data_IF_653271565337
#
_entry.id   IF_653271565337
#
_cell.length_a   1.000
_cell.length_b   1.000
_cell.length_c   1.000
_cell.angle_alpha   90.00
_cell.angle_beta   90.00
_cell.angle_gamma   90.00
#
_symmetry.space_group_name_H-M   'P 1'
#
loop_
_entity.id
_entity.type
_entity.pdbx_description
1 polymer ?
#
# COMPACT_ATOMS: atom_id res chain seq x y z
N UNK A 1 -10.74 32.72 -1.35
CA UNK A 1 -10.48 31.59 -1.47
C UNK A 1 -11.69 30.88 -1.74
N UNK A 2 -11.59 30.04 -3.09
CA UNK A 2 -12.77 28.75 -3.06
C UNK A 2 -12.77 27.24 -2.34
N UNK A 3 -13.51 27.25 -1.12
CA UNK A 3 -13.45 25.78 -0.86
C UNK A 3 -13.53 23.94 -1.17
N UNK A 4 -12.70 23.56 -1.57
CA UNK A 4 -13.10 22.75 -2.91
C UNK A 4 -13.51 21.60 -1.89
N UNK A 5 -14.27 21.35 -1.31
CA UNK A 5 -15.40 20.58 -0.97
C UNK A 5 -16.57 21.37 -0.32
N UNK A 6 -17.22 22.71 -0.61
CA UNK A 6 -17.98 23.92 -0.71
C UNK A 6 -18.65 23.91 -2.14
N UNK A 7 -19.28 23.30 -2.76
CA UNK A 7 -20.52 24.10 -4.11
C UNK A 7 -20.96 25.49 -4.02
N UNK A 8 -20.59 26.14 -2.88
CA UNK A 8 -20.66 27.39 -2.89
C UNK A 8 -19.57 28.42 -3.10
N UNK A 9 -20.06 29.57 -3.42
CA UNK A 9 -18.84 30.63 -3.37
C UNK A 9 -18.57 30.92 -1.93
N UNK A 10 -17.18 31.01 -1.39
CA UNK A 10 -16.81 31.90 -0.17
C UNK A 10 -17.22 33.74 -0.03
N UNK A 11 -17.25 33.60 1.13
CA UNK A 11 -18.09 35.25 1.31
C UNK A 11 -16.98 36.02 0.85
N UNK A 12 -16.75 37.18 0.10
CA UNK A 12 -15.15 37.68 -0.13
C UNK A 12 -14.45 38.16 1.00
N UNK A 13 -15.01 38.34 1.84
CA UNK A 13 -14.49 39.21 3.24
C UNK A 13 -13.89 38.00 4.45
N UNK A 14 -14.08 36.82 4.20
CA UNK A 14 -13.65 35.72 4.93
C UNK A 14 -12.13 35.30 4.74
N UNK A 15 -10.92 36.08 5.48
CA UNK A 15 -10.10 35.85 5.68
C UNK A 15 -9.59 34.33 6.53
N UNK A 16 -8.75 33.35 5.48
CA UNK A 16 -8.93 32.31 6.49
C UNK A 16 -7.67 32.29 7.16
N UNK A 17 -8.10 32.05 8.40
CA UNK A 17 -7.06 31.92 9.73
C UNK A 17 -6.56 30.62 9.49
N UNK A 18 -5.15 30.50 9.61
CA UNK A 18 -4.52 29.49 10.16
C UNK A 18 -4.70 28.32 11.29
N UNK A 19 -5.00 26.82 11.61
CA UNK A 19 -5.75 26.08 12.82
C UNK A 19 -4.35 26.23 13.73
N UNK A 20 -4.69 27.08 14.56
CA UNK A 20 -4.10 27.31 15.74
C UNK A 20 -3.64 26.36 16.45
N UNK A 21 -4.91 25.43 16.38
CA UNK A 21 -4.32 24.30 17.52
C UNK A 21 -3.93 23.02 16.90
N UNK A 22 -3.88 23.18 15.83
CA UNK A 22 -3.01 22.09 15.43
C UNK A 22 -1.77 22.09 15.17
N UNK A 23 -1.22 23.98 15.11
CA UNK A 23 0.05 24.33 14.74
C UNK A 23 0.83 24.07 16.40
N UNK A 24 0.19 24.47 17.17
CA UNK A 24 0.59 23.78 18.48
C UNK A 24 0.96 22.66 19.05
N UNK A 25 -0.05 22.17 18.48
CA UNK A 25 -0.31 20.41 18.40
C UNK A 25 1.31 19.46 17.82
N UNK A 26 1.36 20.24 16.66
CA UNK A 26 2.71 19.90 15.49
C UNK A 26 4.16 20.40 16.59
N UNK A 27 3.84 21.81 17.30
CA UNK A 27 5.19 21.93 17.88
C UNK A 27 5.64 21.37 18.93
N UNK A 28 4.22 21.09 20.23
CA UNK A 28 4.65 20.31 20.96
C UNK A 28 5.32 18.98 20.54
N UNK A 29 5.02 18.08 19.13
CA UNK A 29 5.83 17.41 18.61
C UNK A 29 7.11 17.36 18.62
N UNK A 30 7.57 19.05 17.84
CA UNK A 30 8.33 19.06 17.44
C UNK A 30 9.64 19.08 18.16
N UNK A 31 8.92 20.05 19.80
CA UNK A 31 9.51 20.10 21.29
C UNK A 31 9.76 19.08 22.38
N UNK A 32 9.56 17.95 21.78
CA UNK A 32 9.54 16.95 22.69
C UNK A 32 10.85 16.51 22.68
N UNK A 33 11.86 16.15 23.77
CA UNK A 33 13.23 16.06 23.38
C UNK A 33 13.04 14.59 23.08
N UNK A 34 14.14 14.27 22.19
CA UNK A 34 14.15 12.72 21.84
C UNK A 34 14.42 12.09 22.96
N UNK A 35 13.95 10.56 23.12
CA UNK A 35 13.69 9.75 23.65
C UNK A 35 14.53 8.63 24.27
N UNK A 36 15.29 9.83 25.66
CA UNK A 36 16.61 9.19 26.12
C UNK A 36 16.78 7.90 26.23
N UNK A 37 17.78 7.32 25.90
CA UNK A 37 17.72 5.53 26.09
C UNK A 37 18.03 4.74 27.25
N UNK A 38 16.44 5.63 28.22
CA UNK A 38 17.01 4.63 29.74
C UNK A 38 15.14 4.05 29.96
N UNK A 39 15.46 2.88 29.41
CA UNK A 39 14.28 2.08 30.54
C UNK A 39 14.44 0.76 29.82
N UNK A 40 15.59 0.07 29.99
CA UNK A 40 16.14 -0.99 30.06
C UNK A 40 15.44 -2.09 31.36
N UNK A 41 14.37 -2.99 30.70
CA UNK A 41 13.93 -4.00 31.14
C UNK A 41 14.38 -5.05 30.92
N UNK A 42 15.47 -5.26 31.19
CA UNK A 42 16.21 -7.04 30.94
C UNK A 42 14.97 -7.72 30.63
N UNK A 43 15.22 -8.37 29.50
CA UNK A 43 15.10 -10.34 28.72
C UNK A 43 15.96 -11.01 28.85
N UNK A 44 16.29 -12.52 29.21
CA UNK A 44 17.50 -12.84 28.57
C UNK A 44 17.78 -13.19 27.55
N UNK A 45 18.57 -12.67 26.28
CA UNK A 45 19.17 -13.73 25.47
C UNK A 45 19.53 -15.06 25.39
N UNK A 46 18.70 -15.96 24.75
CA UNK A 46 19.17 -17.62 24.62
C UNK A 46 19.32 -17.48 23.22
N UNK A 47 20.94 -17.36 22.88
CA UNK A 47 21.12 -17.93 20.96
C UNK A 47 21.09 -19.52 20.98
N UNK A 48 20.31 -19.22 19.80
CA UNK A 48 20.76 -20.78 18.99
C UNK A 48 19.73 -22.13 19.37
N UNK A 49 19.55 -21.96 18.34
CA UNK A 49 19.09 -23.75 17.50
C UNK A 49 18.69 -23.12 15.92
N UNK A 50 19.39 -23.79 15.23
CA UNK A 50 19.43 -23.63 13.74
C UNK A 50 18.39 -24.77 13.50
N UNK A 51 17.27 -24.91 13.16
CA UNK A 51 16.58 -25.50 12.12
C UNK A 51 15.85 -24.80 11.08
N UNK A 52 16.48 -25.87 10.06
CA UNK A 52 16.13 -25.29 8.73
C UNK A 52 14.20 -25.81 8.77
N UNK A 53 14.09 -24.74 8.84
CA UNK A 53 12.52 -24.32 8.27
C UNK A 53 11.99 -23.11 7.79
N UNK A 54 11.60 -23.38 6.20
CA UNK A 54 11.20 -21.93 5.69
C UNK A 54 9.94 -20.92 6.71
N UNK A 55 10.97 -20.13 7.40
CA UNK A 55 10.23 -19.25 8.11
C UNK A 55 9.45 -18.20 7.20
N UNK A 56 8.32 -18.67 7.36
CA UNK A 56 7.48 -17.89 6.45
C UNK A 56 7.21 -16.19 7.31
N UNK A 57 8.00 -15.04 7.03
CA UNK A 57 8.28 -13.73 7.47
C UNK A 57 6.54 -13.33 7.64
N UNK A 58 6.37 -12.95 8.97
CA UNK A 58 5.17 -12.90 9.55
C UNK A 58 4.73 -11.33 8.80
N UNK A 59 4.17 -11.15 7.80
CA UNK A 59 3.92 -9.75 7.21
C UNK A 59 2.87 -9.36 8.38
N UNK A 60 3.41 -7.76 8.79
CA UNK A 60 2.82 -6.76 9.49
C UNK A 60 1.81 -6.19 8.93
N UNK A 61 0.63 -5.91 10.06
CA UNK A 61 -0.35 -4.74 9.52
C UNK A 61 0.41 -3.03 9.24
N UNK A 62 -0.20 -2.65 8.45
CA UNK A 62 0.67 -1.48 7.95
C UNK A 62 -0.19 0.05 8.36
N UNK A 63 -1.18 -0.46 9.06
CA UNK A 63 -2.13 0.44 9.59
C UNK A 63 -2.20 0.91 11.35
N UNK A 64 -0.77 -0.57 12.21
CA UNK A 64 -0.95 0.09 13.37
C UNK A 64 -0.27 0.72 13.71
N UNK A 65 -0.02 1.41 14.58
CA UNK A 65 0.69 2.92 15.22
C UNK A 65 1.90 2.26 16.33
N UNK A 66 2.00 1.54 16.69
CA UNK A 66 2.70 1.36 17.51
C UNK A 66 3.27 -0.53 17.48
N UNK A 67 2.21 -0.97 17.56
CA UNK A 67 2.90 -2.64 17.46
C UNK A 67 2.03 -3.61 16.65
N UNK A 68 2.72 -3.16 15.39
CA UNK A 68 1.73 -3.81 14.36
C UNK A 68 1.96 -5.39 14.59
N UNK A 69 0.65 -5.57 14.74
CA UNK A 69 0.11 -7.05 14.40
C UNK A 69 -0.07 -7.72 12.97
N UNK A 70 0.10 -9.03 13.17
CA UNK A 70 -0.02 -10.02 12.20
C UNK A 70 -0.81 -9.61 11.26
N UNK A 71 -0.87 -9.78 10.13
CA UNK A 71 -1.43 -9.24 9.23
C UNK A 71 -2.44 -10.52 8.89
N UNK A 72 -3.74 -10.29 8.41
CA UNK A 72 -4.54 -11.48 8.13
C UNK A 72 -5.17 -11.40 6.49
N UNK A 73 -5.18 -10.40 6.07
CA UNK A 73 -5.35 -10.11 4.38
C UNK A 73 -4.33 -8.90 4.13
N UNK A 74 -3.93 -8.90 2.53
CA UNK A 74 -3.66 -8.18 1.77
C UNK A 74 -4.75 -7.60 0.69
N UNK A 75 -4.71 -6.13 1.46
CA UNK A 75 -5.92 -5.53 -0.31
C UNK A 75 -5.29 -5.24 -1.13
N UNK A 76 -5.40 -5.75 -2.61
CA UNK A 76 -5.07 -5.56 -3.75
C UNK A 76 -5.03 -4.22 -4.15
N UNK A 77 -6.22 -3.72 -4.35
CA UNK A 77 -6.67 -2.34 -4.25
C UNK A 77 -5.63 -1.13 -3.82
N UNK A 78 -5.86 -1.58 -2.14
CA UNK A 78 -5.14 -0.35 -1.23
C UNK A 78 -3.54 -1.10 -1.15
N UNK A 79 -3.31 -2.12 -1.62
CA UNK A 79 -1.48 -2.28 -1.79
C UNK A 79 -1.27 -2.59 -0.20
N UNK A 80 -2.35 -3.11 1.01
CA UNK A 80 -1.97 -2.91 2.08
C UNK A 80 -2.24 -3.97 3.07
N UNK A 81 -1.56 -4.44 3.77
CA UNK A 81 -1.41 -5.55 4.82
C UNK A 81 -2.45 -5.48 6.18
N UNK A 82 -3.75 -6.12 6.00
CA UNK A 82 -4.49 -5.45 7.59
C UNK A 82 -4.60 -6.49 8.60
N UNK A 83 -4.43 -6.31 9.78
CA UNK A 83 -4.54 -7.43 10.86
C UNK A 83 -6.58 -6.78 11.02
N UNK A 84 -6.63 -8.24 11.69
CA UNK A 84 -8.10 -8.52 11.86
C UNK A 84 -9.18 -7.71 12.12
N UNK A 85 -8.69 -6.44 13.06
CA UNK A 85 -8.90 -5.40 13.59
C UNK A 85 -8.94 -4.64 12.32
N UNK A 86 -8.25 -4.15 11.51
CA UNK A 86 -8.19 -2.93 10.25
C UNK A 86 -8.75 -3.42 9.45
N UNK A 87 -8.65 -4.61 8.83
CA UNK A 87 -9.67 -5.18 7.69
C UNK A 87 -10.86 -4.94 8.23
N UNK A 88 -11.46 -5.40 9.36
CA UNK A 88 -13.39 -5.43 9.86
C UNK A 88 -13.68 -3.93 9.73
N UNK A 89 -12.46 -3.04 9.30
CA UNK A 89 -13.26 -1.44 9.75
C UNK A 89 -13.68 -1.14 8.00
N UNK A 90 -12.26 -1.83 7.28
CA UNK A 90 -12.16 -2.02 5.56
C UNK A 90 -13.44 -2.27 5.32
N UNK A 91 -13.74 -3.51 5.35
CA UNK A 91 -14.39 -4.67 5.10
C UNK A 91 -16.12 -3.75 4.65
N UNK A 92 -16.24 -3.23 6.20
CA UNK A 92 -17.77 -2.65 6.42
C UNK A 92 -17.78 -0.84 6.03
N UNK A 93 -17.23 -0.47 5.10
CA UNK A 93 -17.11 0.88 4.83
C UNK A 93 -17.31 0.61 3.25
N UNK A 94 -18.52 1.18 2.73
CA UNK A 94 -18.92 1.12 1.45
C UNK A 94 -17.63 2.65 0.65
N UNK A 95 -17.06 2.55 -0.34
CA UNK A 95 -16.84 1.64 -1.23
C UNK A 95 -15.78 0.11 -1.08
N UNK A 96 -15.14 0.18 -0.20
CA UNK A 96 -13.87 -0.62 0.29
C UNK A 96 -14.52 -1.80 0.23
N UNK A 97 -15.50 -2.48 0.79
CA UNK A 97 -16.33 -3.75 0.99
C UNK A 97 -16.03 -4.63 -0.34
N UNK A 98 -15.69 -3.95 -1.76
CA UNK A 98 -16.11 -4.57 -2.64
C UNK A 98 -13.96 -4.64 -3.26
N UNK A 99 -13.13 -4.17 -2.58
CA UNK A 99 -11.84 -4.61 -2.72
C UNK A 99 -11.51 -6.06 -2.80
N UNK A 100 -10.69 -6.36 -3.53
CA UNK A 100 -9.93 -7.51 -3.64
C UNK A 100 -9.13 -8.77 -2.31
N UNK A 101 -9.44 -9.31 -1.34
CA UNK A 101 -8.41 -9.21 -0.47
C UNK A 101 -7.82 -10.74 -0.47
N UNK A 102 -6.56 -10.82 -0.51
CA UNK A 102 -5.73 -12.44 -0.79
C UNK A 102 -5.55 -12.36 0.73
N UNK A 103 -4.26 -13.60 0.78
CA UNK A 103 -3.51 -14.13 1.51
C UNK A 103 -2.47 -13.04 1.77
N UNK A 104 -2.21 -12.55 3.26
CA UNK A 104 -0.63 -11.74 3.14
C UNK A 104 0.17 -11.72 2.62
N UNK A 105 0.50 -10.58 1.41
CA UNK A 105 1.74 -10.52 1.27
C UNK A 105 2.63 -9.92 1.22
N UNK A 106 4.03 -10.18 1.30
CA UNK A 106 5.20 -9.14 1.07
C UNK A 106 5.24 -7.56 0.19
N UNK A 107 6.01 -6.90 0.54
CA UNK A 107 5.72 -5.57 0.02
C UNK A 107 6.40 -5.84 -1.37
N UNK A 108 7.68 -6.81 -1.80
CA UNK A 108 8.14 -7.17 -3.15
C UNK A 108 7.30 -7.91 -3.92
N UNK A 109 6.26 -9.06 -3.77
CA UNK A 109 4.75 -9.28 -4.12
C UNK A 109 4.37 -8.27 -4.95
N UNK A 110 4.07 -7.21 -4.43
CA UNK A 110 3.47 -5.94 -4.57
C UNK A 110 3.61 -5.17 -5.56
N UNK A 111 5.00 -4.91 -5.71
CA UNK A 111 5.66 -4.24 -6.23
C UNK A 111 6.21 -5.24 -7.55
N UNK A 112 5.95 -6.47 -7.18
CA UNK A 112 6.44 -7.18 -8.69
C UNK A 112 5.07 -6.86 -10.02
N UNK A 113 3.79 -6.70 -9.25
CA UNK A 113 2.73 -6.33 -10.03
C UNK A 113 2.53 -5.09 -11.00
N UNK A 114 3.79 -4.12 -10.43
CA UNK A 114 4.01 -2.70 -11.37
C UNK A 114 4.90 -3.03 -12.17
N UNK A 115 4.81 -2.21 -13.22
CA UNK A 115 5.39 -1.27 -14.14
C UNK A 115 6.60 -0.94 -13.92
N UNK A 116 8.05 -1.79 -13.73
CA UNK A 116 9.37 -0.47 -12.68
C UNK A 116 8.84 1.03 -13.36
N UNK A 117 8.73 1.27 -15.21
CA UNK A 117 9.22 2.26 -15.97
C UNK A 117 7.82 3.15 -15.49
N UNK A 118 6.78 2.77 -14.74
CA UNK A 118 5.37 3.52 -14.90
C UNK A 118 5.05 3.57 -13.68
N UNK A 119 5.16 2.53 -12.75
CA UNK A 119 4.63 2.56 -11.50
C UNK A 119 2.49 2.04 -11.64
N UNK A 120 2.11 1.56 -12.87
CA UNK A 120 1.06 1.51 -13.06
C UNK A 120 0.84 0.06 -12.97
N UNK A 121 -0.36 -0.91 -12.18
CA UNK A 121 -0.42 -1.85 -12.69
C UNK A 121 0.38 -3.06 -14.31
N UNK A 122 0.54 -3.79 -13.99
CA UNK A 122 0.86 -4.97 -14.94
C UNK A 122 -0.42 -5.34 -15.51
N UNK A 123 -0.72 -5.24 -16.46
CA UNK A 123 -2.34 -5.66 -16.96
C UNK A 123 -2.22 -5.95 -18.77
N UNK A 124 -1.75 -6.14 -19.36
CA UNK A 124 -1.37 -6.30 -20.81
C UNK A 124 0.00 -7.38 -20.80
N UNK A 125 -0.05 -8.25 -21.69
CA UNK A 125 1.20 -9.31 -22.07
C UNK A 125 1.36 -9.47 -23.56
N UNK A 126 2.91 -8.86 -23.71
CA UNK A 126 3.13 -8.19 -24.98
C UNK A 126 4.00 -9.87 -25.59
N UNK A 127 3.15 -10.76 -26.58
CA UNK A 127 3.78 -12.07 -26.91
C UNK A 127 5.04 -11.62 -27.90
N UNK A 128 5.26 -10.51 -28.28
CA UNK A 128 6.33 -10.08 -28.77
C UNK A 128 7.61 -11.06 -28.02
N UNK A 129 7.58 -9.76 -27.08
CA UNK A 129 8.77 -9.78 -26.24
C UNK A 129 8.92 -10.80 -24.63
N UNK A 130 7.11 -11.88 -24.84
CA UNK A 130 6.81 -12.46 -23.66
C UNK A 130 7.06 -11.67 -22.52
N UNK A 131 6.61 -10.61 -22.03
CA UNK A 131 6.61 -9.52 -20.87
C UNK A 131 5.32 -9.02 -20.33
N UNK A 132 4.87 -9.57 -18.91
CA UNK A 132 4.01 -8.53 -18.69
C UNK A 132 4.36 -6.90 -19.30
N UNK A 133 3.62 -5.90 -19.18
CA UNK A 133 3.18 -4.79 -19.37
C UNK A 133 1.90 -4.29 -18.69
N UNK A 134 2.22 -2.70 -18.69
CA UNK A 134 1.89 -1.37 -18.09
C UNK A 134 0.98 -1.18 -19.22
N UNK A 135 -0.60 -0.65 -19.48
CA UNK A 135 -1.26 0.04 -20.65
C UNK A 135 -0.63 1.02 -21.07
N UNK A 136 0.08 1.84 -20.00
CA UNK A 136 1.06 3.02 -20.91
C UNK A 136 2.42 2.99 -21.88
N UNK A 137 2.83 1.39 -21.51
CA UNK A 137 3.74 0.91 -22.14
C UNK A 137 3.52 0.63 -23.65
N UNK A 138 2.41 -0.24 -23.78
CA UNK A 138 1.27 -0.51 -24.88
C UNK A 138 1.33 0.93 -25.85
N UNK A 139 1.28 2.22 -25.30
CA UNK A 139 1.18 3.43 -26.31
C UNK A 139 1.83 4.23 -26.15
N UNK A 140 3.17 4.13 -25.21
CA UNK A 140 4.16 5.22 -25.68
C UNK A 140 5.54 4.66 -25.55
N UNK A 141 6.16 3.65 -25.40
CA UNK A 141 6.97 2.37 -25.24
C UNK A 141 7.11 1.81 -26.81
N UNK A 142 8.26 1.40 -27.01
CA UNK A 142 8.95 -0.13 -28.19
C UNK A 142 7.84 -0.95 -28.28
N UNK A 143 6.66 -1.25 -27.97
CA UNK A 143 5.39 -2.23 -27.57
C UNK A 143 4.92 -1.76 -28.68
N UNK A 144 4.86 -0.47 -29.15
CA UNK A 144 3.58 -0.14 -30.14
C UNK A 144 3.30 -0.90 -31.33
N UNK A 145 3.81 -1.57 -31.53
CA UNK A 145 3.94 -2.53 -33.18
C UNK A 145 3.93 -4.28 -32.44
N UNK A 146 4.06 -4.21 -31.35
CA UNK A 146 4.10 -5.55 -30.84
C UNK A 146 2.96 -6.33 -30.75
N UNK A 147 2.63 -7.51 -30.35
CA UNK A 147 1.16 -8.54 -30.14
C UNK A 147 1.06 -8.09 -29.04
N UNK A 148 -0.11 -7.17 -28.40
CA UNK A 148 -0.39 -7.24 -27.18
C UNK A 148 -1.18 -7.69 -26.72
N UNK A 149 -1.60 -9.00 -26.31
CA UNK A 149 -3.20 -9.25 -26.02
C UNK A 149 -3.32 -9.24 -24.13
N UNK A 150 -4.62 -9.36 -23.59
CA UNK A 150 -4.99 -8.98 -22.66
C UNK A 150 -4.72 -10.38 -21.26
N UNK A 151 -4.01 -9.82 -19.96
CA UNK A 151 -3.47 -11.02 -19.09
C UNK A 151 -4.22 -12.14 -19.08
N UNK A 152 -5.97 -11.90 -19.06
CA UNK A 152 -6.75 -13.09 -18.93
C UNK A 152 -6.71 -14.43 -20.18
N UNK A 153 -6.74 -13.28 -21.21
CA UNK A 153 -6.03 -13.98 -22.92
C UNK A 153 -4.64 -15.02 -23.04
N UNK A 154 -3.98 -14.10 -22.27
CA UNK A 154 -2.62 -15.32 -22.02
C UNK A 154 -2.79 -16.27 -20.98
N UNK A 155 -2.95 -16.01 -19.87
CA UNK A 155 -3.64 -17.02 -18.85
C UNK A 155 -4.53 -18.25 -19.81
N UNK A 156 -5.48 -18.09 -20.35
CA UNK A 156 -5.93 -18.66 -20.85
C UNK A 156 -5.83 -20.01 -21.86
N UNK A 157 -4.71 -19.01 -22.59
CA UNK A 157 -3.58 -19.68 -23.92
C UNK A 157 -2.67 -20.51 -23.12
N UNK A 158 -1.97 -20.35 -22.02
CA UNK A 158 -0.85 -20.89 -20.82
C UNK A 158 -1.81 -22.30 -20.39
N UNK A 159 -2.85 -22.38 -20.55
CA UNK A 159 -3.24 -23.88 -19.81
C UNK A 159 -4.27 -24.77 -20.76
N UNK A 160 -3.77 -24.84 -21.85
CA UNK A 160 -4.12 -25.59 -23.24
C UNK A 160 -2.83 -26.26 -23.11
#
# INVERSE_FOLDING_TARGET
FSCPLRNAPAEPAAELQPNVQLRSKVQKLLDAPAPTEEEQREVPREEKEESSGQEDEVIRCDFCLQEPQPAVKTCLSCEASMCQAHLSKHSKKSPLKDHILVEPCDAQSLAERRCPQHGRLLECYCETDSVLMCVLCCVISSHKNHKIISLQEAFDQAQV
#
